data_IF_656516326178
#
_entry.id   IF_656516326178
#
_cell.length_a   1.000
_cell.length_b   1.000
_cell.length_c   1.000
_cell.angle_alpha   90.00
_cell.angle_beta   90.00
_cell.angle_gamma   90.00
#
_symmetry.space_group_name_H-M   'P 1'
#
loop_
_entity.id
_entity.type
_entity.pdbx_description
1 polymer ?
#
# COMPACT_ATOMS: atom_id res chain seq x y z
N UNK A 1 7.82 53.83 -13.68
CA UNK A 1 7.72 52.83 -13.33
C UNK A 1 9.24 52.08 -12.83
N UNK A 2 9.49 51.46 -11.91
CA UNK A 2 11.02 51.24 -11.83
C UNK A 2 11.83 49.93 -12.65
N UNK A 3 12.07 49.27 -13.32
CA UNK A 3 12.32 48.45 -14.24
C UNK A 3 12.60 47.25 -13.17
N UNK A 4 13.55 47.53 -11.96
CA UNK A 4 13.90 47.10 -11.18
C UNK A 4 13.00 45.94 -10.46
N UNK A 5 11.91 46.43 -10.53
CA UNK A 5 10.23 46.46 -9.49
C UNK A 5 9.75 44.55 -10.59
N UNK A 6 9.97 44.70 -11.46
CA UNK A 6 9.22 43.60 -12.26
C UNK A 6 10.93 42.54 -12.48
N UNK A 7 12.32 42.88 -12.34
CA UNK A 7 12.66 41.97 -12.05
C UNK A 7 12.87 41.15 -10.74
N UNK A 8 12.45 41.73 -9.63
CA UNK A 8 12.00 41.33 -8.38
C UNK A 8 10.82 40.69 -8.50
N UNK A 9 10.14 40.30 -9.15
CA UNK A 9 8.46 40.01 -8.92
C UNK A 9 8.81 38.88 -10.17
N UNK A 10 9.31 38.58 -10.71
CA UNK A 10 9.90 37.54 -11.64
C UNK A 10 10.66 36.42 -11.05
N UNK A 11 11.26 36.85 -10.07
CA UNK A 11 12.42 35.90 -9.65
C UNK A 11 11.43 35.37 -8.31
N UNK A 12 10.76 36.16 -7.92
CA UNK A 12 9.70 35.96 -6.38
C UNK A 12 8.76 34.66 -7.33
N UNK A 13 8.43 35.14 -8.52
CA UNK A 13 7.34 33.94 -8.86
C UNK A 13 8.04 32.80 -9.22
N UNK A 14 9.39 32.89 -9.84
CA UNK A 14 10.14 31.47 -9.97
C UNK A 14 10.10 31.02 -8.96
N UNK A 15 10.27 31.22 -7.98
CA UNK A 15 10.55 30.22 -6.54
C UNK A 15 9.49 29.88 -6.29
N UNK A 16 8.33 30.63 -6.08
CA UNK A 16 6.96 30.52 -6.01
C UNK A 16 6.90 28.99 -6.39
N UNK A 17 6.93 29.12 -8.17
CA UNK A 17 6.40 27.99 -9.11
C UNK A 17 7.33 26.71 -8.87
N UNK A 18 8.51 27.44 -8.58
CA UNK A 18 9.77 26.00 -8.24
C UNK A 18 9.39 25.54 -6.77
N UNK A 19 8.55 26.00 -5.94
CA UNK A 19 8.58 25.37 -4.51
C UNK A 19 6.94 24.65 -4.81
N UNK A 20 5.92 25.02 -5.63
CA UNK A 20 4.66 23.86 -5.75
C UNK A 20 4.92 22.75 -6.90
N UNK A 21 6.71 22.77 -7.82
CA UNK A 21 6.72 22.02 -7.99
C UNK A 21 7.79 20.67 -7.35
N UNK A 22 7.88 21.24 -6.48
CA UNK A 22 8.61 20.68 -5.04
C UNK A 22 7.73 20.27 -4.62
N UNK A 23 7.03 19.24 -5.27
CA UNK A 23 5.98 17.98 -4.96
C UNK A 23 7.54 17.23 -3.64
N UNK A 24 7.69 16.88 -2.60
CA UNK A 24 8.17 15.91 -2.19
C UNK A 24 8.01 14.96 -3.36
N UNK A 25 8.92 14.43 -3.76
CA UNK A 25 9.21 13.12 -4.31
C UNK A 25 9.67 12.27 -2.96
N UNK A 26 8.15 11.73 -2.56
CA UNK A 26 8.13 11.41 -1.16
C UNK A 26 8.97 10.27 -1.30
N UNK A 27 10.31 10.18 -0.98
CA UNK A 27 10.89 8.80 -1.22
C UNK A 27 10.51 7.43 -1.37
N UNK A 28 9.98 6.38 -2.08
CA UNK A 28 8.89 5.78 -1.74
C UNK A 28 9.80 4.41 -1.22
N UNK A 29 9.60 4.81 0.44
CA UNK A 29 10.69 3.60 1.58
C UNK A 29 10.03 2.13 1.29
N UNK A 30 10.41 1.06 0.75
CA UNK A 30 10.27 -0.36 1.48
C UNK A 30 10.62 -0.39 3.03
N UNK A 31 9.19 -0.32 3.77
CA UNK A 31 9.43 -0.21 5.29
C UNK A 31 9.22 -1.94 5.67
N UNK A 32 8.36 -2.68 5.14
CA UNK A 32 8.46 -4.43 5.54
C UNK A 32 8.61 -5.13 4.52
N UNK A 33 9.06 -5.95 4.38
CA UNK A 33 9.08 -7.27 3.43
C UNK A 33 9.18 -8.39 4.17
N UNK A 34 8.14 -9.56 3.91
CA UNK A 34 8.53 -10.89 4.37
C UNK A 34 7.45 -12.15 3.88
N UNK A 35 7.61 -13.58 3.96
CA UNK A 35 7.74 -14.15 3.63
C UNK A 35 6.67 -15.30 4.41
N UNK A 36 5.73 -15.88 4.45
CA UNK A 36 5.05 -16.90 5.13
C UNK A 36 4.21 -18.22 4.60
N UNK A 37 4.20 -19.30 5.28
CA UNK A 37 3.78 -20.58 4.99
C UNK A 37 2.66 -20.88 6.03
N UNK A 38 1.88 -21.45 5.62
CA UNK A 38 0.07 -21.03 6.43
C UNK A 38 -0.51 -22.46 5.60
N UNK A 39 -1.25 -23.30 6.53
CA UNK A 39 -1.86 -24.16 5.83
C UNK A 39 -3.47 -23.64 5.85
N UNK A 40 -4.00 -23.77 4.40
CA UNK A 40 -5.44 -23.18 4.36
C UNK A 40 -6.45 -23.30 4.19
N UNK A 41 -6.44 -24.87 5.17
CA UNK A 41 -7.20 -26.15 4.64
C UNK A 41 -7.96 -26.59 3.82
N UNK A 42 -8.45 -25.90 2.81
CA UNK A 42 -8.78 -26.34 1.55
C UNK A 42 -8.03 -26.14 0.29
N UNK A 43 -6.97 -25.68 -0.33
CA UNK A 43 -5.92 -26.08 -0.97
C UNK A 43 -4.63 -26.85 -0.29
N UNK A 44 -4.16 -26.64 0.91
CA UNK A 44 -3.07 -26.84 1.54
C UNK A 44 -2.07 -25.88 1.50
N UNK A 45 -1.13 -26.22 1.93
CA UNK A 45 -0.18 -25.31 1.97
C UNK A 45 0.02 -24.08 1.17
N UNK A 46 -0.01 -23.27 1.50
CA UNK A 46 -0.08 -21.70 0.56
C UNK A 46 1.83 -20.88 1.31
N UNK A 47 1.99 -20.08 0.19
CA UNK A 47 3.29 -19.15 0.69
C UNK A 47 2.68 -17.83 0.38
N UNK A 48 2.62 -17.08 1.15
CA UNK A 48 2.36 -15.45 1.18
C UNK A 48 3.83 -15.16 1.30
N UNK A 49 3.65 -13.79 0.33
CA UNK A 49 5.17 -12.93 0.50
C UNK A 49 4.50 -11.55 -0.04
N UNK A 50 4.92 -10.46 0.92
CA UNK A 50 4.62 -9.36 0.73
C UNK A 50 5.82 -8.30 0.90
N UNK A 51 5.48 -7.31 -0.17
CA UNK A 51 6.02 -5.83 0.16
C UNK A 51 5.54 -5.19 0.55
N UNK A 52 5.81 -4.06 1.45
CA UNK A 52 5.32 -2.55 1.55
C UNK A 52 5.91 -1.17 2.09
N UNK A 53 5.22 -0.78 0.97
CA UNK A 53 5.99 0.88 0.61
C UNK A 53 5.26 1.75 1.38
N UNK A 54 6.09 2.53 1.98
CA UNK A 54 5.80 4.07 2.86
C UNK A 54 6.21 5.34 1.75
N UNK A 55 5.00 5.74 1.64
CA UNK A 55 5.70 6.75 0.94
C UNK A 55 5.01 8.22 1.99
N UNK A 56 4.63 8.30 3.27
CA UNK A 56 4.54 9.03 4.26
C UNK A 56 3.87 8.57 5.39
N UNK A 57 3.94 9.37 6.83
CA UNK A 57 3.32 8.45 7.44
C UNK A 57 1.77 8.28 7.73
N UNK A 58 1.26 8.97 6.43
CA UNK A 58 -0.41 8.81 6.41
C UNK A 58 -1.00 8.00 5.25
N UNK A 59 -0.12 7.62 4.42
CA UNK A 59 -0.10 7.13 2.94
C UNK A 59 0.89 5.58 3.13
N UNK A 60 0.48 4.06 2.81
CA UNK A 60 1.06 3.31 2.80
C UNK A 60 0.36 2.31 1.89
N UNK A 61 1.05 1.27 1.07
CA UNK A 61 1.10 0.17 0.01
C UNK A 61 1.52 -0.90 0.92
N UNK A 62 0.76 -2.38 0.79
CA UNK A 62 1.55 -3.32 0.93
C UNK A 62 0.96 -4.02 -0.16
N UNK A 63 1.59 -4.82 -0.80
CA UNK A 63 1.31 -6.00 -2.10
C UNK A 63 1.76 -7.08 -1.31
N UNK A 64 0.98 -8.17 -1.42
CA UNK A 64 1.06 -9.28 -1.07
C UNK A 64 0.84 -10.51 -2.14
N UNK A 65 1.68 -11.58 -2.60
CA UNK A 65 1.37 -12.29 -3.79
C UNK A 65 1.30 -13.66 -2.76
N UNK A 66 0.31 -14.29 -3.21
CA UNK A 66 -0.01 -15.98 -2.81
C UNK A 66 0.64 -17.07 -3.79
N UNK A 67 1.09 -17.66 -3.49
CA UNK A 67 1.84 -19.26 -4.14
C UNK A 67 1.04 -20.48 -3.79
N UNK A 68 0.32 -21.07 -4.39
CA UNK A 68 0.03 -22.26 -3.83
C UNK A 68 1.01 -23.32 -4.05
N UNK A 69 0.60 -24.16 -3.43
CA UNK A 69 1.69 -25.50 -3.26
C UNK A 69 1.15 -26.57 -4.03
N UNK A 70 1.96 -26.93 -5.26
CA UNK A 70 1.61 -28.00 -6.31
C UNK A 70 1.59 -29.15 -5.53
N UNK A 71 0.52 -29.81 -5.10
CA UNK A 71 0.96 -31.22 -4.63
C UNK A 71 1.77 -32.43 -5.55
N UNK A 72 1.73 -32.58 -6.56
CA UNK A 72 2.76 -33.56 -7.79
C UNK A 72 4.00 -33.06 -7.88
N UNK A 73 4.59 -31.64 -8.00
CA UNK A 73 5.59 -31.00 -8.29
C UNK A 73 6.41 -30.62 -6.37
N UNK A 74 5.16 -30.54 -5.70
CA UNK A 74 5.87 -30.11 -4.36
C UNK A 74 6.22 -28.64 -4.35
N UNK A 75 6.70 -27.80 -5.12
CA UNK A 75 6.66 -25.97 -5.86
C UNK A 75 5.52 -25.33 -5.53
N UNK A 76 6.31 -24.05 -5.56
CA UNK A 76 5.07 -23.25 -5.33
C UNK A 76 5.03 -22.28 -6.44
N UNK A 77 4.12 -22.36 -6.75
CA UNK A 77 3.08 -21.95 -8.00
C UNK A 77 2.29 -20.78 -7.83
N UNK A 78 2.55 -19.32 -8.58
CA UNK A 78 1.99 -17.80 -8.05
C UNK A 78 0.29 -18.18 -8.32
N UNK A 79 -0.46 -18.34 -7.98
CA UNK A 79 -2.29 -18.06 -7.56
C UNK A 79 -2.76 -16.47 -8.28
N UNK A 80 -2.37 -15.59 -6.87
CA UNK A 80 -3.43 -14.44 -6.77
C UNK A 80 -2.25 -13.02 -5.88
N UNK A 81 -2.56 -11.91 -6.54
CA UNK A 81 -2.27 -11.01 -5.50
C UNK A 81 -3.21 -9.44 -5.49
N UNK A 82 -3.06 -9.23 -3.76
CA UNK A 82 -3.98 -8.34 -3.26
C UNK A 82 -3.07 -7.82 -3.25
N UNK A 83 -3.25 -6.12 -3.59
CA UNK A 83 -2.90 -4.69 -2.60
C UNK A 83 -4.12 -4.16 -1.20
N UNK A 84 -3.18 -3.88 -0.85
CA UNK A 84 -3.45 -2.93 0.60
C UNK A 84 -3.40 -1.69 0.49
N UNK A 85 -4.14 -0.53 0.21
CA UNK A 85 -4.02 0.86 0.53
C UNK A 85 -4.30 1.57 1.67
N UNK A 86 -3.40 2.11 2.79
CA UNK A 86 -3.82 2.78 3.90
C UNK A 86 -3.85 3.94 3.75
N UNK A 87 -4.90 5.26 3.95
CA UNK A 87 -4.64 6.43 3.38
C UNK A 87 -5.77 7.01 4.44
N UNK A 88 -4.36 7.78 5.47
CA UNK A 88 -5.53 8.48 6.56
C UNK A 88 -6.00 9.69 5.73
N UNK A 89 -7.69 10.09 5.83
CA UNK A 89 -8.05 10.74 5.08
C UNK A 89 -9.01 11.95 6.20
N UNK A 90 -8.90 12.07 7.36
CA UNK A 90 -9.43 13.02 8.32
C UNK A 90 -8.36 12.51 9.57
N UNK A 91 -8.51 13.73 10.29
CA UNK A 91 -7.96 13.08 11.78
C UNK A 91 -8.21 12.33 12.63
N UNK A 92 -9.61 11.40 12.07
CA UNK A 92 -10.14 10.34 13.12
C UNK A 92 -10.55 9.72 12.31
N UNK A 93 -10.32 9.75 10.75
CA UNK A 93 -10.60 8.42 9.56
C UNK A 93 -9.87 7.90 8.95
N UNK A 94 -9.79 6.70 8.98
CA UNK A 94 -8.40 6.37 8.17
C UNK A 94 -9.13 5.26 6.63
N UNK A 95 -8.94 5.58 5.58
CA UNK A 95 -9.67 4.55 4.16
C UNK A 95 -8.54 3.98 3.97
N UNK A 96 -9.25 2.31 4.21
CA UNK A 96 -8.63 1.13 3.55
C UNK A 96 -8.82 0.55 2.20
N UNK A 97 -7.94 0.70 1.06
CA UNK A 97 -8.36 0.12 -0.12
C UNK A 97 -8.00 -1.32 0.00
N UNK A 98 -9.11 -2.82 -0.68
CA UNK A 98 -8.27 -3.94 -1.07
C UNK A 98 -8.61 -4.04 -2.83
N UNK A 99 -7.46 -4.51 -3.39
CA UNK A 99 -7.64 -4.70 -4.79
C UNK A 99 -6.78 -6.31 -5.04
N UNK A 100 -8.25 -7.17 -5.10
CA UNK A 100 -7.84 -8.13 -5.09
C UNK A 100 -7.32 -8.61 -6.80
N UNK A 101 -6.25 -8.75 -7.86
CA UNK A 101 -6.26 -9.20 -9.03
C UNK A 101 -7.05 -10.41 -9.51
N UNK A 102 -8.05 -11.00 -9.61
CA UNK A 102 -8.77 -12.04 -9.72
C UNK A 102 -7.95 -12.06 -11.91
N UNK A 103 -7.53 -13.48 -11.48
CA UNK A 103 -7.03 -13.92 -12.77
C UNK A 103 -7.66 -14.11 -14.10
N UNK A 104 -9.12 -13.50 -13.82
CA UNK A 104 -10.26 -13.58 -15.35
C UNK A 104 -10.35 -12.04 -15.87
N UNK A 105 -9.42 -12.22 -16.93
CA UNK A 105 -9.77 -11.64 -18.23
C UNK A 105 -11.30 -10.37 -18.53
N UNK A 106 -12.18 -10.75 -17.47
CA UNK A 106 -13.60 -10.44 -17.96
C UNK A 106 -13.92 -10.17 -17.07
N UNK A 107 -13.28 -9.46 -15.70
CA UNK A 107 -13.82 -8.67 -14.10
C UNK A 107 -13.23 -7.47 -14.17
N UNK A 108 -14.35 -6.71 -13.97
CA UNK A 108 -13.54 -5.71 -13.00
C UNK A 108 -13.12 -6.01 -11.54
N UNK A 109 -11.73 -5.85 -11.17
CA UNK A 109 -11.29 -6.17 -10.18
C UNK A 109 -12.19 -5.71 -8.92
N UNK A 110 -12.56 -6.80 -7.82
CA UNK A 110 -13.19 -6.50 -7.17
C UNK A 110 -12.37 -5.35 -5.97
N UNK A 111 -12.92 -4.36 -5.63
CA UNK A 111 -11.97 -3.10 -5.17
C UNK A 111 -13.23 -2.80 -3.79
N UNK A 112 -12.35 -3.15 -2.72
CA UNK A 112 -13.25 -3.35 -1.62
C UNK A 112 -12.93 -1.87 -0.47
N UNK A 113 -13.52 -1.29 0.06
CA UNK A 113 -13.49 0.11 0.24
C UNK A 113 -13.91 0.19 1.65
N UNK A 114 -13.29 0.69 2.67
CA UNK A 114 -13.29 0.49 3.96
C UNK A 114 -13.09 1.77 4.68
N UNK A 115 -13.91 2.59 5.56
CA UNK A 115 -13.51 3.54 6.23
C UNK A 115 -13.59 3.15 8.16
N UNK A 116 -12.61 3.45 8.80
CA UNK A 116 -11.83 2.75 9.78
C UNK A 116 -12.08 4.22 10.52
N UNK A 117 -12.57 4.61 11.81
CA UNK A 117 -12.62 5.43 12.95
C UNK A 117 -11.88 5.15 13.38
N UNK A 118 -10.39 5.94 13.19
CA UNK A 118 -8.87 5.86 13.81
C UNK A 118 -8.60 7.15 14.19
N UNK A 119 -7.56 7.01 15.03
CA UNK A 119 -7.04 8.31 14.98
C UNK A 119 -5.60 8.07 14.72
N UNK A 120 -5.27 6.72 14.21
CA UNK A 120 -3.87 6.42 13.95
C UNK A 120 -3.53 6.54 12.14
N UNK A 121 -2.44 6.95 12.25
CA UNK A 121 -1.74 7.51 11.10
C UNK A 121 -2.14 5.85 10.10
N UNK A 122 -1.84 5.85 8.65
CA UNK A 122 -1.85 4.83 7.58
C UNK A 122 -0.62 3.69 8.42
N UNK A 123 0.44 4.29 8.43
CA UNK A 123 1.69 3.52 8.82
C UNK A 123 1.63 3.01 10.03
N UNK A 124 0.95 3.96 11.17
CA UNK A 124 0.23 3.17 12.38
C UNK A 124 -0.58 1.76 12.75
N UNK A 125 -1.70 2.15 11.23
CA UNK A 125 -2.63 0.97 11.50
C UNK A 125 -2.11 0.29 10.96
N UNK A 126 -0.95 -0.04 9.69
CA UNK A 126 -0.13 -0.86 9.10
C UNK A 126 0.57 -1.93 10.02
N UNK A 127 1.03 -1.38 11.10
CA UNK A 127 2.20 -2.12 11.91
C UNK A 127 1.42 -1.96 13.21
N UNK A 128 0.13 -2.09 13.63
CA UNK A 128 -0.05 -2.22 14.80
C UNK A 128 -1.94 -3.16 14.79
N UNK A 129 -2.61 -3.02 13.19
CA UNK A 129 -3.31 -3.59 13.34
C UNK A 129 -3.65 -4.63 11.89
N UNK A 130 -3.16 -3.90 10.80
CA UNK A 130 -3.03 -5.16 9.60
C UNK A 130 -2.00 -6.03 9.74
N UNK A 131 -0.83 -5.71 9.95
CA UNK A 131 0.15 -6.69 9.85
C UNK A 131 0.12 -7.58 10.96
N UNK A 132 -0.52 -7.65 12.05
CA UNK A 132 -0.65 -8.65 13.03
C UNK A 132 -1.63 -9.72 12.63
N UNK A 133 -2.94 -9.06 11.97
CA UNK A 133 -4.13 -9.85 11.63
C UNK A 133 -3.76 -10.74 10.73
N UNK A 134 -3.37 -10.22 9.57
CA UNK A 134 -3.44 -10.47 7.59
C UNK A 134 -2.28 -11.18 7.70
N UNK A 135 -0.78 -10.34 7.99
CA UNK A 135 0.53 -11.06 7.42
C UNK A 135 0.98 -11.58 8.53
N UNK A 136 0.40 -11.51 10.33
CA UNK A 136 1.59 -12.94 10.93
C UNK A 136 0.27 -14.28 11.53
N UNK A 137 -0.94 -13.88 11.64
CA UNK A 137 -1.80 -14.33 11.87
C UNK A 137 -1.40 -16.15 11.00
N UNK A 138 -0.84 -17.27 12.04
CA UNK A 138 -0.71 -18.61 11.31
C UNK A 138 -1.86 -19.45 10.70
N UNK A 139 -3.24 -18.63 10.84
CA UNK A 139 -4.61 -19.51 9.80
C UNK A 139 -4.98 -18.37 8.98
N UNK A 140 -4.86 -18.62 7.99
CA UNK A 140 -5.66 -17.76 7.11
C UNK A 140 -7.24 -17.82 6.72
N UNK A 141 -7.59 -17.27 7.25
CA UNK A 141 -9.43 -17.69 7.59
C UNK A 141 -10.12 -17.19 6.26
#
# INVERSE_FOLDING_TARGET
MNKNIYLMLSVLFVFFVGFQFAEPAAAVKVVDQGSKYAWNGQDGYIKLTWKTYQYNNNFLKTYVAKYLRNEKTKKYEYGDDEEFVFAKVTKTSLKTTNIAELLSDFSTDPVEITYTKTKLTGAQYYWRVFRPQRLMKDNIM
#
